data_IF_775483198925
#
_entry.id   IF_775483198925
#
_cell.length_a   1.000
_cell.length_b   1.000
_cell.length_c   1.000
_cell.angle_alpha   90.00
_cell.angle_beta   90.00
_cell.angle_gamma   90.00
#
_symmetry.space_group_name_H-M   'P 1'
#
loop_
_entity.id
_entity.type
_entity.pdbx_description
1 polymer ?
#
# COMPACT_ATOMS: atom_id res chain seq x y z
N UNK A 1 5.56 27.31 -26.85
CA UNK A 1 5.78 27.00 -25.03
C UNK A 1 5.27 26.04 -24.71
N UNK A 2 5.33 24.36 -25.12
CA UNK A 2 4.23 23.51 -23.98
C UNK A 2 4.57 23.50 -22.80
N UNK A 3 3.57 23.66 -22.06
CA UNK A 3 3.54 24.03 -19.94
C UNK A 3 4.07 22.70 -20.42
N UNK A 4 5.09 22.47 -19.33
CA UNK A 4 5.32 20.72 -18.73
C UNK A 4 4.06 20.00 -18.44
N UNK A 5 3.44 18.90 -19.45
CA UNK A 5 2.42 18.25 -18.61
C UNK A 5 3.14 18.22 -17.06
N UNK A 6 2.29 18.44 -16.10
CA UNK A 6 2.38 18.39 -14.75
C UNK A 6 2.69 16.78 -14.99
N UNK A 7 3.63 15.97 -14.36
CA UNK A 7 3.79 14.69 -14.51
C UNK A 7 3.46 13.98 -12.94
N UNK A 8 3.00 14.63 -12.08
CA UNK A 8 2.09 13.85 -10.95
C UNK A 8 0.49 13.89 -11.40
N UNK A 9 0.29 14.89 -12.75
CA UNK A 9 -1.32 14.89 -12.73
C UNK A 9 -1.44 13.84 -14.10
N UNK A 10 -0.46 13.50 -15.10
CA UNK A 10 -0.65 12.50 -15.89
C UNK A 10 -0.61 10.64 -14.86
N UNK A 11 -0.28 10.99 -13.81
CA UNK A 11 -0.09 10.12 -12.88
C UNK A 11 -1.41 9.45 -12.74
N UNK A 12 -1.65 10.64 -11.71
CA UNK A 12 -3.31 10.35 -11.03
C UNK A 12 -4.52 10.31 -12.16
N UNK A 13 -3.90 10.43 -13.24
CA UNK A 13 -5.20 10.05 -14.39
C UNK A 13 -4.96 8.45 -14.62
N UNK A 14 -3.88 7.75 -14.08
CA UNK A 14 -3.49 6.79 -14.49
C UNK A 14 -4.41 6.14 -12.99
N UNK A 15 -4.35 6.37 -12.04
CA UNK A 15 -5.15 5.60 -10.41
C UNK A 15 -6.66 5.93 -10.50
N UNK A 16 -6.66 7.12 -11.46
CA UNK A 16 -8.45 7.17 -11.32
C UNK A 16 -9.04 5.86 -12.21
N UNK A 17 -9.89 5.34 -11.42
CA UNK A 17 -10.34 4.21 -11.73
C UNK A 17 -9.82 2.70 -12.06
N UNK A 18 -8.96 3.12 -11.50
CA UNK A 18 -8.05 1.74 -10.92
C UNK A 18 -8.55 0.69 -10.22
N UNK A 19 -8.44 -0.70 -10.84
CA UNK A 19 -8.95 -1.51 -10.02
C UNK A 19 -8.51 -1.58 -8.77
N UNK A 20 -9.32 -2.37 -8.06
CA UNK A 20 -8.81 -2.80 -6.54
C UNK A 20 -8.21 -4.22 -6.75
N UNK A 21 -8.57 -4.97 -8.00
CA UNK A 21 -7.91 -6.65 -8.10
C UNK A 21 -8.56 -7.32 -7.35
N UNK A 22 -9.89 -6.92 -6.36
CA UNK A 22 -10.66 -7.77 -5.60
C UNK A 22 -12.13 -7.85 -6.16
N UNK A 23 -12.85 -8.91 -5.96
CA UNK A 23 -14.62 -8.98 -5.58
C UNK A 23 -14.50 -8.55 -4.77
N UNK A 24 -14.44 -8.83 -3.76
CA UNK A 24 -14.64 -8.45 -2.48
C UNK A 24 -13.64 -8.04 -1.54
N UNK A 25 -13.61 -6.51 -1.53
CA UNK A 25 -12.68 -5.58 -1.23
C UNK A 25 -12.96 -5.35 0.67
N UNK A 26 -11.80 -6.26 1.46
CA UNK A 26 -11.76 -5.74 2.93
C UNK A 26 -10.73 -4.89 3.38
N UNK A 27 -10.73 -4.42 4.37
CA UNK A 27 -9.79 -3.81 4.90
C UNK A 27 -8.66 -4.10 5.28
N UNK A 28 -7.61 -4.61 4.82
CA UNK A 28 -6.39 -5.14 5.66
C UNK A 28 -6.05 -5.26 6.78
N UNK A 29 -6.58 -4.08 7.42
CA UNK A 29 -6.01 -3.57 8.79
C UNK A 29 -6.91 -4.23 9.55
N UNK A 30 -8.94 -4.00 9.77
CA UNK A 30 -9.46 -4.31 10.90
C UNK A 30 -10.49 -5.50 10.10
N UNK A 31 -10.44 -5.91 8.72
CA UNK A 31 -10.79 -7.20 8.07
C UNK A 31 -12.19 -6.66 7.92
N UNK A 32 -12.48 -5.32 7.82
CA UNK A 32 -14.29 -5.17 7.73
C UNK A 32 -14.00 -4.81 5.95
N UNK A 33 -15.74 -5.75 5.83
CA UNK A 33 -15.85 -6.09 4.20
C UNK A 33 -16.08 -3.96 3.96
N UNK A 34 -15.90 -3.72 2.88
CA UNK A 34 -15.79 -2.84 2.20
C UNK A 34 -16.46 -2.59 1.10
N UNK A 35 -18.01 -1.39 1.04
CA UNK A 35 -18.51 -1.65 -0.08
C UNK A 35 -18.22 -0.24 -1.06
N UNK A 36 -19.20 -0.15 -2.17
CA UNK A 36 -19.59 1.15 -2.71
C UNK A 36 -19.67 2.01 -2.24
N UNK A 37 -19.15 3.27 -2.82
CA UNK A 37 -19.17 4.15 -1.88
C UNK A 37 -18.60 4.34 -0.17
N UNK A 38 -17.95 3.81 -0.25
CA UNK A 38 -16.42 3.68 1.24
C UNK A 38 -15.58 4.59 0.84
N UNK A 39 -15.50 5.37 1.91
CA UNK A 39 -14.07 6.23 1.65
C UNK A 39 -12.75 5.16 1.93
N UNK A 40 -12.17 5.02 1.12
CA UNK A 40 -10.65 4.10 1.81
C UNK A 40 -9.55 4.84 1.20
N UNK A 41 -8.37 4.05 1.64
CA UNK A 41 -7.43 4.81 1.87
C UNK A 41 -6.53 3.12 0.96
N UNK A 42 -5.71 3.92 0.05
CA UNK A 42 -5.13 2.82 -1.11
C UNK A 42 -3.89 3.23 -1.49
N UNK A 43 -2.80 1.92 -1.32
CA UNK A 43 -1.34 1.93 -2.12
C UNK A 43 -1.40 1.22 -2.99
N UNK A 44 -0.89 2.23 -4.01
CA UNK A 44 -0.45 1.81 -5.46
C UNK A 44 1.03 2.04 -5.84
N UNK A 45 1.52 1.01 -6.37
CA UNK A 45 2.72 1.28 -6.60
C UNK A 45 3.09 0.74 -7.90
N UNK A 46 3.88 1.50 -8.56
CA UNK A 46 4.92 0.92 -10.36
C UNK A 46 6.08 1.10 -10.28
N UNK A 47 6.80 -0.09 -10.61
CA UNK A 47 8.13 -0.19 -10.40
C UNK A 47 8.75 0.18 -11.71
N UNK A 48 10.25 0.88 -11.89
CA UNK A 48 10.56 1.10 -12.86
C UNK A 48 10.67 0.27 -14.00
N UNK A 49 10.40 0.68 -14.99
CA UNK A 49 9.90 0.30 -16.51
C UNK A 49 8.55 -0.62 -16.60
N UNK A 50 7.77 -0.87 -15.70
CA UNK A 50 6.45 -0.95 -15.70
C UNK A 50 5.03 -0.16 -16.20
N UNK A 51 4.30 -0.57 -17.36
CA UNK A 51 3.85 0.40 -18.22
C UNK A 51 2.58 1.17 -16.90
N UNK A 52 1.97 0.28 -16.00
CA UNK A 52 0.56 0.33 -15.04
C UNK A 52 0.98 0.19 -14.02
N UNK A 53 0.20 0.83 -12.71
CA UNK A 53 -0.11 0.81 -11.81
C UNK A 53 -0.80 -0.43 -11.18
N UNK A 54 -0.17 -0.76 -9.67
CA UNK A 54 -1.19 -1.77 -9.16
C UNK A 54 -1.60 -1.41 -7.55
N UNK A 55 -2.30 -2.19 -7.24
CA UNK A 55 -2.46 -1.73 -5.66
C UNK A 55 -2.02 -2.49 -4.80
N UNK A 56 -1.46 -2.70 -3.85
CA UNK A 56 -0.73 -3.72 -2.93
C UNK A 56 -1.77 -3.55 -1.62
N UNK A 57 -2.37 -2.44 -1.62
CA UNK A 57 -3.09 -2.55 -0.54
C UNK A 57 -4.34 -1.54 -0.16
N UNK A 58 -5.71 -2.26 0.55
CA UNK A 58 -6.64 -0.80 0.79
C UNK A 58 -7.46 -1.16 1.81
N UNK A 59 -7.58 0.22 2.54
CA UNK A 59 -7.64 0.23 4.14
C UNK A 59 -9.14 1.04 3.80
N UNK A 60 -9.97 0.79 5.06
CA UNK A 60 -11.20 1.74 5.75
C UNK A 60 -10.69 2.84 5.75
N UNK A 61 -11.74 3.68 5.74
CA UNK A 61 -11.43 5.41 6.04
C UNK A 61 -10.57 5.91 5.38
N UNK A 62 -10.61 7.75 5.12
CA UNK A 62 -9.50 8.15 5.08
C UNK A 62 -8.33 8.48 6.43
N UNK A 63 -7.17 8.14 6.41
CA UNK A 63 -6.41 7.69 6.74
C UNK A 63 -6.18 7.14 8.60
N UNK A 64 -7.59 6.00 8.40
CA UNK A 64 -7.79 5.72 9.56
C UNK A 64 -6.76 4.84 10.52
N UNK A 65 -6.25 4.44 9.44
CA UNK A 65 -4.73 3.24 10.03
C UNK A 65 -2.94 4.29 9.70
N UNK A 66 -2.07 3.31 10.53
CA UNK A 66 -0.87 3.42 10.11
C UNK A 66 -0.55 2.69 9.34
N UNK A 67 0.15 3.42 8.25
CA UNK A 67 0.04 2.98 6.55
C UNK A 67 1.63 2.18 6.88
N UNK A 68 1.64 0.75 6.56
CA UNK A 68 2.26 -0.47 6.89
C UNK A 68 3.73 0.03 5.62
N UNK A 69 3.41 0.92 4.83
CA UNK A 69 4.82 0.52 4.03
C UNK A 69 5.90 1.65 4.10
N UNK A 70 6.75 0.74 3.49
CA UNK A 70 8.19 1.57 3.64
C UNK A 70 8.42 1.78 1.90
N UNK A 71 8.36 2.83 1.89
CA UNK A 71 9.00 3.31 0.27
C UNK A 71 10.43 2.71 0.16
N UNK A 72 10.25 2.84 -1.74
CA UNK A 72 11.34 1.53 -2.07
C UNK A 72 11.66 2.42 -3.11
N UNK A 73 13.01 2.63 -3.43
CA UNK A 73 13.77 3.51 -4.23
C UNK A 73 13.75 2.47 -5.51
N UNK A 74 13.62 2.93 -6.66
CA UNK A 74 12.99 2.50 -7.95
C UNK A 74 11.68 1.86 -8.29
N UNK A 75 10.62 2.47 -7.24
CA UNK A 75 9.58 2.12 -7.04
C UNK A 75 8.60 3.60 -7.10
N UNK A 76 8.16 3.97 -7.93
CA UNK A 76 6.86 5.09 -7.93
C UNK A 76 5.68 4.64 -6.94
N UNK A 77 5.51 5.03 -6.38
CA UNK A 77 4.51 4.74 -4.95
C UNK A 77 3.65 6.10 -4.36
N UNK A 78 2.23 5.59 -4.35
CA UNK A 78 1.29 6.70 -3.35
C UNK A 78 0.60 5.85 -2.84
N UNK A 79 0.44 6.51 -2.03
CA UNK A 79 -0.72 6.30 -0.80
C UNK A 79 -2.04 7.52 -1.77
N UNK A 80 -3.17 6.77 -1.55
CA UNK A 80 -3.97 7.54 -1.86
C UNK A 80 -5.37 7.75 -1.08
N UNK A 81 -6.38 8.85 -0.70
CA UNK A 81 -7.32 8.94 -0.40
C UNK A 81 -8.28 8.81 -1.30
N UNK A 82 -10.11 8.04 -1.35
CA UNK A 82 -10.60 8.32 -2.25
C UNK A 82 -11.86 7.48 -1.42
N UNK A 83 -12.65 7.23 -2.37
CA UNK A 83 -13.91 5.68 -2.44
C UNK A 83 -13.60 4.89 -3.44
N UNK A 84 -14.53 3.80 -2.75
CA UNK A 84 -14.84 2.56 -3.69
C UNK A 84 -15.90 3.22 -4.70
N UNK A 85 -15.57 2.64 -5.95
CA UNK A 85 -16.87 2.82 -7.23
C UNK A 85 -17.01 1.63 -7.68
N UNK A 86 -17.87 1.48 -8.31
CA UNK A 86 -17.85 0.12 -9.56
C UNK A 86 -17.80 0.24 -11.16
N UNK A 87 -17.33 -0.53 -11.53
CA UNK A 87 -17.00 -0.34 -13.33
C UNK A 87 -17.66 -0.94 -13.70
N UNK A 88 -18.77 -1.34 -14.59
CA UNK A 88 -19.71 -2.18 -15.08
C UNK A 88 -18.99 -2.14 -16.67
N UNK A 89 -18.82 -3.26 -17.31
CA UNK A 89 -18.32 -3.59 -18.82
C UNK A 89 -19.89 -5.02 -18.50
N UNK A 90 -20.32 -4.22 -19.99
CA UNK A 90 -21.76 -4.80 -20.41
C UNK A 90 -21.56 -6.11 -21.18
N UNK A 91 -20.44 -6.06 -21.87
CA UNK A 91 -20.16 -6.76 -22.82
C UNK A 91 -19.74 -8.04 -22.29
N UNK A 92 -18.86 -7.87 -21.30
CA UNK A 92 -18.25 -8.98 -20.02
C UNK A 92 -19.21 -9.42 -19.58
N UNK A 93 -20.62 -8.67 -19.21
CA UNK A 93 -21.74 -8.56 -17.59
C UNK A 93 -20.78 -8.70 -16.70
N UNK A 94 -19.38 -8.13 -16.63
CA UNK A 94 -18.91 -8.18 -15.23
C UNK A 94 -18.79 -6.73 -14.50
N UNK A 95 -18.73 -6.84 -13.38
CA UNK A 95 -18.61 -5.53 -12.58
C UNK A 95 -17.04 -5.50 -11.13
N UNK A 96 -16.94 -4.26 -11.29
CA UNK A 96 -15.20 -4.89 -11.06
C UNK A 96 -15.16 -3.08 -9.97
N UNK A 97 -14.70 -3.55 -8.93
CA UNK A 97 -14.12 -2.19 -7.87
C UNK A 97 -13.40 -1.44 -8.36
N UNK A 98 -13.23 -0.54 -8.33
CA UNK A 98 -12.50 0.68 -8.65
C UNK A 98 -12.07 1.68 -7.77
N UNK A 99 -10.76 2.31 -7.61
CA UNK A 99 -10.94 3.78 -6.74
C UNK A 99 -11.11 4.88 -7.63
N UNK A 100 -12.23 5.50 -6.60
CA UNK A 100 -12.59 6.96 -7.54
C UNK A 100 -11.85 8.03 -7.15
N UNK A 101 -12.23 9.25 -7.69
CA UNK A 101 -11.93 10.34 -7.39
C UNK A 101 -10.12 10.41 -6.47
N UNK A 102 -9.39 9.50 -6.97
CA UNK A 102 -8.30 9.68 -5.91
C UNK A 102 -7.95 10.70 -5.27
N UNK A 103 -6.91 10.98 -4.38
CA UNK A 103 -6.11 12.48 -4.14
C UNK A 103 -4.74 11.35 -3.14
N UNK A 104 -3.51 11.97 -3.91
CA UNK A 104 -2.56 12.02 -3.19
C UNK A 104 -1.91 12.23 -1.93
N UNK A 105 -1.81 11.50 -0.49
CA UNK A 105 -1.42 12.20 0.23
C UNK A 105 -0.30 11.69 0.65
N UNK A 106 -0.08 10.90 0.19
CA UNK A 106 2.04 10.42 0.02
C UNK A 106 2.30 10.24 -1.38
N UNK A 107 3.67 10.62 -1.97
CA UNK A 107 4.34 10.31 -3.05
C UNK A 107 5.54 9.96 -2.66
N UNK A 108 6.46 8.82 -3.09
CA UNK A 108 7.64 8.52 -3.24
C UNK A 108 7.94 8.21 -4.66
N UNK A 109 8.86 9.48 -5.48
CA UNK A 109 9.92 9.19 -6.46
C UNK A 109 10.18 8.13 -6.83
N UNK A 110 10.85 7.60 -7.96
CA UNK A 110 11.29 6.87 -8.55
C UNK A 110 12.81 6.30 -8.32
N UNK A 111 13.42 7.64 -8.25
CA UNK A 111 14.84 8.14 -7.75
C UNK A 111 14.76 8.32 -5.91
N UNK A 112 13.97 8.28 -5.41
CA UNK A 112 14.14 8.42 -4.05
C UNK A 112 13.66 7.69 -2.84
N UNK A 113 14.14 6.96 -2.15
CA UNK A 113 13.21 6.29 -1.20
C UNK A 113 12.41 7.56 0.21
N UNK A 114 12.21 8.61 -0.35
CA UNK A 114 12.18 9.70 0.40
C UNK A 114 10.57 10.17 0.25
N UNK A 115 9.71 10.20 1.43
CA UNK A 115 8.16 9.95 0.66
C UNK A 115 7.70 11.65 0.52
N UNK A 116 7.39 12.20 0.00
CA UNK A 116 6.76 13.60 -0.34
C UNK A 116 4.97 13.58 0.32
N UNK A 117 4.67 14.09 1.82
CA UNK A 117 3.44 14.22 1.89
C UNK A 117 2.68 15.32 1.54
N UNK A 118 1.93 15.59 1.03
CA UNK A 118 0.57 16.63 0.75
C UNK A 118 0.75 17.02 1.77
N UNK A 119 -0.01 18.04 1.77
CA UNK A 119 -0.79 18.50 2.84
C UNK A 119 -2.13 19.38 2.68
N UNK A 120 -2.58 19.30 1.10
CA UNK A 120 -3.18 19.70 0.78
C UNK A 120 -4.35 18.38 0.16
N UNK A 121 -3.90 17.94 1.40
CA UNK A 121 -5.18 16.78 0.94
C UNK A 121 -6.03 16.75 1.80
N UNK A 122 -7.62 16.50 2.17
CA UNK A 122 -8.58 16.89 2.99
C UNK A 122 -8.31 16.75 4.50
N UNK A 123 -7.44 16.19 4.89
CA UNK A 123 -6.94 15.48 6.08
C UNK A 123 -5.69 16.17 6.50
N UNK A 124 -5.68 17.30 7.03
CA UNK A 124 -4.22 17.67 7.48
C UNK A 124 -3.54 16.75 8.24
N UNK A 125 -2.02 16.61 7.94
CA UNK A 125 -0.92 16.05 8.63
C UNK A 125 -0.22 16.64 9.69
N UNK A 126 0.00 16.79 10.53
CA UNK A 126 1.38 17.11 11.02
C UNK A 126 2.40 16.33 11.23
N UNK A 127 3.48 16.66 11.15
CA UNK A 127 4.76 16.27 11.02
C UNK A 127 5.02 15.50 11.86
N UNK A 128 4.67 14.06 12.15
CA UNK A 128 5.64 13.37 13.14
C UNK A 128 6.90 13.11 12.97
N UNK A 129 7.60 13.25 13.88
CA UNK A 129 8.98 13.26 13.27
C UNK A 129 9.86 11.79 12.59
N UNK A 130 10.64 11.77 12.33
CA UNK A 130 11.90 11.06 11.20
C UNK A 130 11.92 9.41 12.75
N UNK A 131 11.29 8.79 11.56
CA UNK A 131 11.88 7.11 12.36
C UNK A 131 13.36 7.11 13.12
N UNK A 132 12.83 7.19 14.19
CA UNK A 132 14.15 6.05 15.27
C UNK A 132 14.20 5.16 14.38
N UNK A 133 15.90 4.69 13.92
CA UNK A 133 16.62 4.18 14.60
C UNK A 133 16.07 2.99 12.98
N UNK A 134 17.42 2.61 12.55
CA UNK A 134 17.48 1.48 11.58
C UNK A 134 17.08 0.22 11.86
N UNK A 135 15.93 -1.10 11.57
CA UNK A 135 16.03 -2.05 11.77
C UNK A 135 17.09 -2.86 11.61
N UNK A 136 17.35 -3.71 12.50
CA UNK A 136 18.47 -4.70 12.66
C UNK A 136 18.31 -5.62 11.69
N UNK A 137 19.17 -5.80 10.51
CA UNK A 137 18.99 -6.55 9.67
C UNK A 137 18.50 -7.85 9.91
N UNK A 138 17.72 -8.47 9.54
CA UNK A 138 17.15 -9.68 9.41
C UNK A 138 17.86 -11.38 9.17
N UNK A 139 19.15 -11.09 9.08
CA UNK A 139 20.27 -12.14 9.11
C UNK A 139 20.49 -12.70 11.07
N UNK A 140 20.13 -11.69 11.29
CA UNK A 140 20.74 -12.44 12.90
C UNK A 140 19.35 -13.03 13.50
N UNK A 141 18.91 -13.49 12.74
CA UNK A 141 17.47 -13.87 13.86
C UNK A 141 17.16 -15.27 13.44
N UNK A 142 18.27 -16.03 12.39
CA UNK A 142 18.31 -17.23 12.23
C UNK A 142 19.30 -18.19 12.92
N UNK A 143 19.90 -17.96 13.84
CA UNK A 143 20.95 -18.64 14.48
C UNK A 143 20.86 -18.90 16.10
N UNK A 144 19.05 -18.45 16.21
CA UNK A 144 18.69 -18.84 18.06
C UNK A 144 17.72 -19.80 17.75
N UNK A 145 17.37 -20.38 16.63
CA UNK A 145 16.67 -21.73 16.89
C UNK A 145 17.16 -23.24 16.82
N UNK A 146 18.56 -23.27 17.40
CA UNK A 146 18.84 -24.49 17.07
C UNK A 146 19.54 -24.96 18.33
N UNK A 147 18.92 -24.96 19.32
CA UNK A 147 18.38 -25.90 20.64
C UNK A 147 17.26 -25.74 20.96
N UNK A 148 17.27 -27.18 20.77
CA UNK A 148 16.23 -28.11 21.38
C UNK A 148 16.43 -29.40 20.64
N UNK A 149 16.88 -30.00 21.58
CA UNK A 149 16.62 -31.60 21.48
C UNK A 149 18.44 -32.12 22.57
N UNK A 150 17.95 -32.29 23.48
CA UNK A 150 18.68 -33.39 24.60
C UNK A 150 17.73 -34.14 25.08
N UNK A 151 17.27 -35.33 24.23
CA UNK A 151 16.23 -36.34 24.59
C UNK A 151 17.31 -36.98 26.18
N UNK A 152 16.51 -37.59 26.72
CA UNK A 152 16.70 -38.22 27.97
C UNK A 152 16.70 -39.95 27.00
N UNK A 153 17.79 -40.50 27.88
CA UNK A 153 17.38 -42.28 27.56
C UNK A 153 17.14 -42.99 28.85
N UNK A 154 16.28 -43.13 28.95
CA UNK A 154 16.22 -44.29 30.25
C UNK A 154 17.06 -45.55 29.84
N UNK A 155 17.86 -46.35 31.16
CA UNK A 155 18.09 -47.54 31.06
C UNK A 155 18.11 -47.62 32.56
N UNK A 156 17.80 -49.06 32.85
CA UNK A 156 17.81 -49.70 34.48
C UNK A 156 18.61 -51.29 33.98
N UNK A 157 18.85 -51.62 35.16
CA UNK A 157 19.45 -52.99 35.14
C UNK A 157 20.70 -52.60 35.84
N UNK A 158 21.82 -52.90 37.28
CA UNK A 158 21.55 -54.21 37.53
C UNK A 158 21.48 -54.36 39.28
#
# INVERSE_FOLDING_TARGET
MTRPSDPQAVDLSQLTRISLDTDHPICQVCGQPLHEGDDITAYAYRAAGEPAYAIGYVMCGSDTHEHPTVFTRGVREYVLTGHIGTCSNTHTQSTTYVLHDPTAVVTSPTTTAEPQIHPDAPTPRDPTQPARQEPTPLLTAVREHARSDGGSPHEGSE
#
